data_IF_419820691358
#
_entry.id   IF_419820691358
#
_cell.length_a   1.000
_cell.length_b   1.000
_cell.length_c   1.000
_cell.angle_alpha   90.00
_cell.angle_beta   90.00
_cell.angle_gamma   90.00
#
_symmetry.space_group_name_H-M   'P 1'
#
loop_
_entity.id
_entity.type
_entity.pdbx_description
1 polymer ?
#
# COMPACT_ATOMS: atom_id res chain seq x y z
N UNK A 1 5.05 30.09 -21.02
CA UNK A 1 4.21 30.99 -21.73
C UNK A 1 3.19 30.05 -22.73
N UNK A 2 2.01 29.93 -22.03
CA UNK A 2 0.51 29.50 -22.89
C UNK A 2 0.67 28.45 -24.40
N UNK A 3 -0.12 26.97 -23.67
CA UNK A 3 -1.16 26.20 -24.91
C UNK A 3 -0.14 24.97 -24.79
N UNK A 4 -0.86 23.85 -24.23
CA UNK A 4 -2.44 24.05 -25.07
C UNK A 4 -3.24 23.34 -24.00
N UNK A 5 -4.31 23.93 -23.32
CA UNK A 5 -5.35 23.22 -22.42
C UNK A 5 -6.79 23.51 -23.56
N UNK A 6 -7.24 22.73 -23.82
CA UNK A 6 -8.16 22.71 -24.61
C UNK A 6 -8.99 21.55 -24.48
N UNK A 7 -10.39 21.26 -23.63
CA UNK A 7 -11.56 21.31 -24.40
C UNK A 7 -11.97 19.39 -23.69
N UNK A 8 -12.39 18.68 -22.78
CA UNK A 8 -13.34 18.57 -22.60
C UNK A 8 -14.68 19.38 -21.71
N UNK A 9 -15.58 20.01 -22.17
CA UNK A 9 -16.97 20.69 -21.01
C UNK A 9 -17.66 19.90 -20.50
N UNK A 10 -17.42 20.07 -18.94
CA UNK A 10 -18.63 19.60 -17.93
C UNK A 10 -19.69 19.09 -18.28
N UNK A 11 -20.23 17.99 -17.24
CA UNK A 11 -21.25 17.96 -16.45
C UNK A 11 -21.71 16.41 -15.30
N UNK A 12 -20.79 17.00 -13.87
CA UNK A 12 -21.37 15.96 -13.05
C UNK A 12 -20.62 14.61 -12.63
N UNK A 13 -20.46 14.58 -11.70
CA UNK A 13 -19.80 13.43 -10.73
C UNK A 13 -18.96 12.29 -10.60
N UNK A 14 -17.89 13.45 -11.32
CA UNK A 14 -16.62 12.70 -11.41
C UNK A 14 -15.70 12.65 -10.03
N UNK A 15 -15.75 11.08 -9.68
CA UNK A 15 -14.84 10.56 -8.57
C UNK A 15 -13.95 9.89 -9.13
N UNK A 16 -13.06 10.87 -9.42
CA UNK A 16 -11.34 10.04 -9.66
C UNK A 16 -10.98 9.46 -8.06
N UNK A 17 -10.95 8.12 -8.46
CA UNK A 17 -9.80 7.22 -7.75
C UNK A 17 -8.75 7.35 -8.12
N UNK A 18 -8.19 8.75 -7.90
CA UNK A 18 -6.76 9.56 -7.76
C UNK A 18 -5.84 7.89 -6.98
N UNK A 19 -5.57 6.87 -7.52
CA UNK A 19 -4.20 6.09 -7.04
C UNK A 19 -3.18 6.39 -7.97
N UNK A 20 -2.75 7.83 -7.67
CA UNK A 20 -1.56 8.05 -8.60
C UNK A 20 -0.40 8.01 -8.06
N UNK A 21 0.08 6.98 -8.30
CA UNK A 21 1.77 7.15 -7.96
C UNK A 21 3.25 8.05 -8.65
N UNK A 22 2.99 9.05 -7.59
CA UNK A 22 4.31 9.91 -8.09
C UNK A 22 5.36 9.34 -7.91
N UNK A 23 6.22 8.80 -8.72
CA UNK A 23 7.67 8.65 -9.10
C UNK A 23 8.30 9.59 -9.16
N UNK A 24 9.24 9.91 -8.05
CA UNK A 24 9.98 11.43 -8.38
C UNK A 24 11.38 11.03 -8.13
N UNK A 25 12.34 10.89 -9.74
CA UNK A 25 13.16 10.46 -9.19
C UNK A 25 14.23 12.11 -9.02
N UNK A 26 15.29 12.09 -8.51
CA UNK A 26 16.01 13.28 -8.09
C UNK A 26 16.87 13.49 -9.20
N UNK A 27 16.56 13.19 -9.94
CA UNK A 27 17.09 13.52 -11.93
C UNK A 27 16.74 13.69 -12.99
N UNK A 28 15.70 14.77 -13.20
CA UNK A 28 15.12 15.32 -14.01
C UNK A 28 14.26 14.05 -15.40
N UNK A 29 14.11 13.13 -14.47
CA UNK A 29 12.94 12.03 -15.36
C UNK A 29 12.81 11.37 -14.34
N UNK A 30 11.07 11.04 -14.68
CA UNK A 30 10.28 10.25 -13.96
C UNK A 30 8.90 9.64 -14.92
N UNK A 31 8.42 8.21 -14.23
CA UNK A 31 7.64 7.71 -15.32
C UNK A 31 6.59 7.60 -13.58
N UNK A 32 5.29 8.65 -14.21
CA UNK A 32 3.77 8.99 -13.11
C UNK A 32 2.71 7.95 -13.76
N UNK A 33 2.00 7.52 -13.39
CA UNK A 33 1.33 6.56 -13.37
C UNK A 33 0.09 6.66 -12.80
N UNK A 34 -1.61 7.45 -13.76
CA UNK A 34 -2.56 7.66 -12.64
C UNK A 34 -3.50 6.37 -13.51
N UNK A 35 -3.97 5.63 -12.46
CA UNK A 35 -5.24 4.58 -12.90
C UNK A 35 -6.16 4.41 -12.09
N UNK A 36 -7.60 4.71 -12.91
CA UNK A 36 -8.42 5.33 -12.38
C UNK A 36 -10.07 4.09 -13.11
N UNK A 37 -10.15 4.22 -12.54
CA UNK A 37 -11.77 3.01 -13.43
C UNK A 37 -13.11 4.05 -12.71
N UNK A 38 -13.59 4.48 -13.59
CA UNK A 38 -14.99 5.20 -13.19
C UNK A 38 -16.09 4.54 -14.36
N UNK A 39 -17.76 5.36 -13.72
CA UNK A 39 -18.34 4.46 -14.73
C UNK A 39 -18.75 4.90 -15.92
N UNK A 40 -17.36 5.98 -16.41
CA UNK A 40 -17.18 6.89 -17.84
C UNK A 40 -15.96 5.99 -18.46
N UNK A 41 -15.10 5.03 -17.78
CA UNK A 41 -14.39 4.22 -18.54
C UNK A 41 -13.15 3.90 -17.54
N UNK A 42 -11.95 3.37 -17.87
CA UNK A 42 -10.52 2.99 -17.58
C UNK A 42 -9.96 4.14 -17.82
N UNK A 43 -9.45 5.10 -17.18
CA UNK A 43 -8.40 5.39 -17.64
C UNK A 43 -7.22 6.13 -17.41
N UNK A 44 -6.23 5.35 -18.06
CA UNK A 44 -4.79 5.03 -17.93
C UNK A 44 -4.00 6.62 -18.41
N UNK A 45 -3.52 6.87 -17.05
CA UNK A 45 -2.71 8.50 -17.12
C UNK A 45 -1.14 8.49 -17.27
N UNK A 46 -0.39 7.75 -18.18
CA UNK A 46 0.85 7.70 -17.95
C UNK A 46 1.82 8.89 -18.31
N UNK A 47 2.81 9.77 -17.71
CA UNK A 47 2.90 10.75 -18.20
C UNK A 47 4.55 10.40 -17.80
N UNK A 48 5.62 10.62 -18.95
CA UNK A 48 6.79 10.91 -18.68
C UNK A 48 7.28 12.13 -19.22
N UNK A 49 8.61 12.41 -18.12
CA UNK A 49 9.37 13.64 -18.11
C UNK A 49 10.41 12.97 -19.23
N UNK A 50 10.75 12.88 -20.26
CA UNK A 50 11.91 12.21 -20.78
C UNK A 50 12.48 13.57 -21.90
N UNK A 51 13.75 13.82 -21.99
CA UNK A 51 14.27 14.87 -23.08
C UNK A 51 14.77 13.94 -23.85
N UNK A 52 13.94 13.62 -25.07
CA UNK A 52 13.69 12.84 -26.12
C UNK A 52 13.01 13.13 -27.42
N UNK A 53 13.63 13.40 -28.73
CA UNK A 53 12.60 14.02 -29.35
C UNK A 53 12.02 12.36 -29.83
N UNK A 54 10.41 12.21 -29.74
CA UNK A 54 9.76 11.18 -29.65
C UNK A 54 8.44 11.60 -30.81
N UNK A 55 8.25 11.13 -32.10
CA UNK A 55 6.89 10.99 -32.69
C UNK A 55 6.12 9.79 -31.92
N UNK A 56 4.33 10.49 -31.59
CA UNK A 56 3.39 10.13 -31.09
C UNK A 56 2.97 9.19 -32.61
N UNK A 57 2.68 8.21 -32.47
CA UNK A 57 1.49 7.74 -33.66
C UNK A 57 0.89 5.95 -32.78
N UNK A 58 -0.74 6.83 -32.63
CA UNK A 58 -1.43 6.39 -32.67
C UNK A 58 -2.18 5.47 -33.63
N UNK A 59 -2.12 4.13 -33.66
CA UNK A 59 -3.16 3.50 -35.16
C UNK A 59 -3.92 2.29 -34.53
N UNK A 60 -4.92 2.12 -34.61
CA UNK A 60 -5.94 0.73 -35.10
C UNK A 60 -6.45 1.13 -35.67
N UNK A 61 -7.02 0.85 -37.12
CA UNK A 61 -7.83 0.32 -38.12
C UNK A 61 -7.90 -1.07 -38.23
N UNK A 62 -9.04 -1.76 -38.28
CA UNK A 62 -9.21 -3.44 -38.39
C UNK A 62 -10.07 -3.60 -39.88
N UNK A 63 -10.15 -3.97 -40.76
CA UNK A 63 -10.80 -4.37 -41.39
C UNK A 63 -10.49 -5.79 -42.33
N UNK A 64 -10.38 -6.68 -41.08
CA UNK A 64 -11.24 -8.18 -41.36
C UNK A 64 -9.93 -8.96 -41.81
N UNK A 65 -9.27 -8.79 -43.08
CA UNK A 65 -7.70 -9.31 -43.68
C UNK A 65 -7.08 -9.22 -43.80
N UNK A 66 -6.72 -8.10 -43.18
CA UNK A 66 -5.49 -7.90 -43.07
C UNK A 66 -4.62 -7.39 -41.42
N UNK A 67 -3.30 -8.04 -41.23
CA UNK A 67 -2.73 -7.70 -39.90
C UNK A 67 -1.85 -6.57 -39.85
N UNK A 68 -1.81 -5.74 -38.99
CA UNK A 68 -1.00 -4.77 -39.32
C UNK A 68 0.38 -4.79 -38.31
N UNK A 69 1.30 -5.21 -38.42
CA UNK A 69 2.74 -4.99 -37.55
C UNK A 69 3.39 -3.80 -37.22
N UNK A 70 3.19 -3.83 -35.92
CA UNK A 70 3.91 -2.46 -35.97
C UNK A 70 5.58 -2.39 -35.24
N UNK A 71 6.74 -1.98 -35.62
CA UNK A 71 7.88 -2.63 -35.49
C UNK A 71 8.46 -0.71 -35.01
N UNK A 72 8.75 -0.57 -33.86
CA UNK A 72 8.91 0.83 -33.18
C UNK A 72 10.51 0.54 -32.89
N UNK A 73 11.57 1.28 -33.38
CA UNK A 73 12.74 0.80 -33.10
C UNK A 73 13.69 2.56 -33.01
N UNK A 74 13.77 2.61 -31.58
CA UNK A 74 14.30 3.94 -31.09
C UNK A 74 16.01 3.52 -30.25
N UNK A 75 16.84 4.61 -30.28
CA UNK A 75 18.50 4.16 -29.92
C UNK A 75 18.59 4.67 -28.42
N UNK A 76 17.46 5.44 -28.23
CA UNK A 76 17.55 5.74 -26.50
C UNK A 76 16.41 6.67 -26.44
N UNK A 77 15.23 6.10 -26.33
CA UNK A 77 13.88 6.89 -26.62
C UNK A 77 12.73 6.63 -25.96
N UNK A 78 11.44 6.98 -25.47
CA UNK A 78 10.85 6.81 -25.02
C UNK A 78 10.07 5.59 -26.00
N UNK A 79 8.86 4.65 -25.53
CA UNK A 79 8.16 3.77 -26.25
C UNK A 79 6.75 3.29 -25.96
N UNK A 80 6.10 3.87 -26.66
CA UNK A 80 4.51 3.92 -26.00
C UNK A 80 3.76 2.60 -26.29
N UNK A 81 2.94 1.66 -25.65
CA UNK A 81 2.08 0.78 -27.03
C UNK A 81 0.83 1.49 -26.07
N UNK A 82 0.06 2.43 -26.47
CA UNK A 82 -1.52 2.47 -25.93
C UNK A 82 -2.59 1.42 -27.07
N UNK A 83 -3.28 0.99 -26.71
CA UNK A 83 -4.81 0.84 -27.49
C UNK A 83 -5.89 0.83 -26.65
N UNK A 84 -7.09 1.28 -27.19
CA UNK A 84 -8.51 1.31 -26.06
C UNK A 84 -9.14 0.60 -27.15
N UNK A 85 -10.15 -0.20 -27.18
CA UNK A 85 -11.14 -0.73 -27.50
C UNK A 85 -12.68 -0.64 -27.06
N UNK A 86 -13.46 0.11 -27.45
CA UNK A 86 -14.66 0.42 -27.11
C UNK A 86 -15.91 -0.38 -27.97
N UNK A 87 -16.34 -1.52 -27.16
CA UNK A 87 -17.34 -1.82 -28.37
C UNK A 87 -18.99 -0.96 -27.97
N UNK A 88 -19.59 -0.56 -29.37
CA UNK A 88 -20.78 -0.12 -30.00
C UNK A 88 -22.04 -1.18 -30.61
N UNK A 89 -21.95 -2.30 -30.33
CA UNK A 89 -22.21 -3.00 -31.54
C UNK A 89 -22.42 -4.56 -31.46
N UNK A 90 -23.26 -5.32 -31.57
CA UNK A 90 -23.47 -6.93 -30.97
C UNK A 90 -22.22 -7.13 -30.97
N UNK A 91 -20.98 -7.09 -31.84
CA UNK A 91 -20.06 -8.51 -32.11
C UNK A 91 -18.96 -8.23 -31.34
N UNK A 92 -18.38 -8.99 -30.65
CA UNK A 92 -16.90 -8.76 -29.65
C UNK A 92 -16.10 -8.69 -30.69
N UNK A 93 -15.08 -7.72 -29.73
CA UNK A 93 -13.96 -7.04 -30.02
C UNK A 93 -12.40 -7.84 -29.50
N UNK A 94 -11.81 -7.93 -30.34
CA UNK A 94 -10.37 -8.33 -29.19
C UNK A 94 -8.87 -7.10 -30.09
N UNK A 95 -8.26 -7.32 -29.25
CA UNK A 95 -7.04 -6.51 -29.86
C UNK A 95 -5.71 -6.83 -28.73
N UNK A 96 -4.55 -7.24 -29.27
CA UNK A 96 -3.56 -7.36 -28.68
C UNK A 96 -2.24 -6.94 -28.90
N UNK A 97 -2.04 -6.57 -27.80
CA UNK A 97 -0.31 -5.61 -27.82
C UNK A 97 0.60 -6.68 -27.57
N UNK A 98 1.55 -6.84 -28.22
CA UNK A 98 2.79 -7.32 -27.43
C UNK A 98 4.18 -6.36 -27.85
N UNK A 99 4.90 -6.12 -26.59
CA UNK A 99 5.55 -5.35 -26.49
C UNK A 99 7.02 -6.23 -26.09
N UNK A 100 7.80 -5.75 -26.87
CA UNK A 100 9.26 -6.61 -26.28
C UNK A 100 10.41 -5.30 -26.72
N UNK A 101 10.48 -4.53 -25.56
CA UNK A 101 11.27 -3.44 -25.65
C UNK A 101 12.37 -2.79 -24.87
N UNK A 102 13.38 -1.69 -24.93
CA UNK A 102 14.34 -1.35 -24.20
C UNK A 102 14.55 0.05 -24.39
N UNK A 103 14.50 0.73 -23.03
CA UNK A 103 14.69 2.03 -23.51
C UNK A 103 15.10 3.10 -22.19
N UNK A 104 15.11 4.40 -22.43
CA UNK A 104 14.56 5.54 -21.23
C UNK A 104 13.22 5.52 -20.49
N UNK A 105 12.49 5.32 -21.24
CA UNK A 105 10.96 5.06 -20.84
C UNK A 105 10.41 3.75 -21.95
N UNK A 106 9.99 2.65 -21.09
CA UNK A 106 9.05 1.75 -21.69
C UNK A 106 8.07 1.18 -21.45
N UNK A 107 6.28 1.51 -21.95
CA UNK A 107 5.20 1.23 -21.20
C UNK A 107 4.76 0.33 -22.29
N UNK A 108 3.62 -0.01 -21.90
CA UNK A 108 2.39 -0.88 -22.59
C UNK A 108 1.07 -0.61 -21.64
N UNK A 109 0.04 -0.41 -22.01
CA UNK A 109 -1.33 -0.70 -21.51
C UNK A 109 -2.82 -0.66 -22.84
N UNK A 110 -3.53 -0.92 -21.94
CA UNK A 110 -4.51 -1.57 -22.49
C UNK A 110 -5.90 -1.44 -22.30
N UNK A 111 -6.81 -0.71 -22.06
CA UNK A 111 -7.81 -0.52 -21.35
C UNK A 111 -9.34 -0.88 -22.85
N UNK A 112 -10.71 -1.30 -21.99
CA UNK A 112 -11.56 -1.61 -22.83
C UNK A 112 -12.82 -1.28 -21.85
N UNK A 113 -13.95 -0.81 -22.47
CA UNK A 113 -15.80 0.09 -21.97
C UNK A 113 -16.54 -0.39 -22.46
N UNK A 114 -17.70 -0.95 -21.84
CA UNK A 114 -19.14 -1.30 -22.78
C UNK A 114 -20.10 -0.77 -21.45
N UNK A 115 -20.58 -0.18 -21.62
CA UNK A 115 -22.23 0.24 -20.91
C UNK A 115 -21.31 0.95 -19.51
N UNK A 116 -21.59 1.06 -18.35
CA UNK A 116 -20.89 1.24 -17.58
C UNK A 116 -19.64 -0.12 -17.01
N UNK A 117 -19.27 -0.97 -17.49
CA UNK A 117 -18.26 -2.00 -17.19
C UNK A 117 -17.01 -1.41 -17.84
N UNK A 118 -15.67 -1.75 -17.34
CA UNK A 118 -14.55 -1.21 -17.99
C UNK A 118 -13.52 -1.68 -17.10
N UNK A 119 -12.41 -2.53 -18.20
CA UNK A 119 -11.62 -3.49 -17.61
C UNK A 119 -9.80 -2.71 -18.33
N UNK A 120 -9.10 -2.80 -16.98
CA UNK A 120 -7.62 -2.67 -18.50
C UNK A 120 -6.22 -3.14 -17.78
N UNK A 121 -5.35 -3.12 -18.61
CA UNK A 121 -3.94 -3.76 -17.45
C UNK A 121 -2.32 -2.12 -18.23
N UNK A 122 -1.69 -2.12 -17.58
CA UNK A 122 -0.74 -1.30 -17.52
C UNK A 122 0.66 -2.05 -17.01
N UNK A 123 1.63 -1.69 -17.78
CA UNK A 123 3.25 -2.12 -17.18
C UNK A 123 3.77 -0.46 -17.58
N UNK A 124 5.00 -0.42 -17.25
CA UNK A 124 6.35 0.40 -17.55
C UNK A 124 7.39 0.37 -16.95
N UNK A 125 8.80 0.67 -17.15
CA UNK A 125 9.76 1.15 -16.38
C UNK A 125 10.36 2.89 -16.71
N UNK A 126 11.44 3.08 -16.18
CA UNK A 126 12.02 3.79 -16.54
C UNK A 126 13.60 3.08 -16.80
N UNK A 127 14.50 3.47 -17.77
CA UNK A 127 15.81 2.62 -18.03
C UNK A 127 15.87 1.46 -17.78
N UNK A 128 15.19 1.10 -18.71
CA UNK A 128 15.32 -0.60 -18.87
C UNK A 128 14.62 -1.35 -19.92
N UNK A 129 13.48 -2.64 -19.53
CA UNK A 129 12.65 -3.29 -20.90
C UNK A 129 12.13 -3.88 -20.10
N UNK A 130 11.23 -3.47 -20.74
CA UNK A 130 9.41 -4.64 -20.98
C UNK A 130 8.99 -5.46 -21.99
N UNK A 131 8.81 -6.77 -21.52
CA UNK A 131 8.27 -8.09 -22.08
C UNK A 131 6.99 -8.51 -21.73
N UNK A 132 5.94 -7.49 -22.38
CA UNK A 132 4.31 -8.01 -22.11
C UNK A 132 3.37 -8.42 -23.13
N UNK A 133 2.52 -9.31 -23.38
CA UNK A 133 1.98 -9.93 -23.56
C UNK A 133 0.20 -9.19 -22.94
N UNK A 134 -0.46 -8.31 -23.80
CA UNK A 134 -1.36 -7.97 -23.20
C UNK A 134 -2.91 -7.96 -24.06
N UNK A 135 -3.79 -8.51 -23.50
CA UNK A 135 -4.82 -8.97 -24.44
C UNK A 135 -6.03 -7.96 -24.12
N UNK A 136 -6.99 -8.23 -24.66
CA UNK A 136 -8.13 -7.50 -24.25
C UNK A 136 -9.75 -7.78 -25.30
N UNK A 137 -10.40 -8.41 -24.34
CA UNK A 137 -11.76 -8.89 -25.35
C UNK A 137 -12.36 -8.01 -24.63
N UNK A 138 -13.59 -7.15 -25.47
CA UNK A 138 -14.61 -6.02 -25.37
C UNK A 138 -16.11 -7.05 -25.55
N UNK A 139 -16.84 -7.59 -24.86
CA UNK A 139 -17.78 -8.39 -24.97
C UNK A 139 -19.04 -8.58 -24.19
N UNK A 140 -19.93 -9.40 -23.38
CA UNK A 140 -20.64 -9.37 -22.58
C UNK A 140 -20.13 -9.23 -21.42
N UNK A 141 -18.99 -9.48 -21.46
CA UNK A 141 -17.84 -9.12 -20.09
C UNK A 141 -16.74 -8.60 -20.97
N UNK A 142 -16.14 -7.59 -20.52
CA UNK A 142 -14.65 -7.07 -20.20
C UNK A 142 -13.60 -7.75 -19.74
N UNK A 143 -12.87 -8.35 -20.48
CA UNK A 143 -11.85 -9.71 -20.19
C UNK A 143 -10.14 -8.29 -20.45
N UNK A 144 -9.31 -8.39 -19.57
CA UNK A 144 -8.01 -7.30 -19.52
C UNK A 144 -7.26 -8.03 -19.57
N UNK A 145 -6.29 -9.32 -20.45
CA UNK A 145 -4.86 -9.99 -19.50
C UNK A 145 -3.76 -9.03 -19.75
N UNK A 146 -2.95 -9.68 -18.85
CA UNK A 146 -1.36 -8.64 -18.51
C UNK A 146 -0.67 -10.18 -18.58
N UNK A 147 0.30 -10.48 -19.17
CA UNK A 147 1.50 -11.37 -18.62
C UNK A 147 2.82 -10.56 -19.13
N UNK A 148 3.68 -9.94 -18.04
CA UNK A 148 4.83 -9.04 -18.17
C UNK A 148 5.83 -9.25 -17.33
N UNK A 149 6.96 -9.30 -17.94
CA UNK A 149 8.05 -9.48 -17.45
C UNK A 149 9.07 -7.64 -17.58
N UNK A 150 9.60 -7.35 -16.55
CA UNK A 150 10.13 -5.88 -16.85
C UNK A 150 10.73 -6.14 -15.71
N UNK A 151 12.44 -5.16 -16.19
CA UNK A 151 13.37 -4.80 -15.61
C UNK A 151 13.83 -3.16 -15.93
N UNK A 152 14.51 -2.54 -14.77
CA UNK A 152 14.77 -0.86 -14.79
C UNK A 152 14.86 -0.60 -13.60
N UNK A 153 14.98 1.05 -13.30
CA UNK A 153 15.52 1.74 -12.42
C UNK A 153 14.24 2.28 -11.68
N UNK A 154 13.45 1.89 -12.18
CA UNK A 154 11.76 2.32 -11.62
C UNK A 154 10.67 1.97 -12.56
N UNK A 155 9.87 1.21 -11.70
CA UNK A 155 8.56 0.65 -12.68
C UNK A 155 7.29 0.68 -12.22
N UNK A 156 6.47 0.49 -12.72
CA UNK A 156 4.76 0.72 -12.44
C UNK A 156 4.10 -0.26 -13.14
N UNK A 157 3.26 -1.13 -12.70
CA UNK A 157 2.00 -2.05 -13.12
C UNK A 157 0.48 -1.56 -12.51
N UNK A 158 -0.23 -1.74 -13.20
CA UNK A 158 -1.75 -2.38 -12.56
C UNK A 158 -2.87 -3.09 -12.87
N UNK A 159 -4.20 -3.13 -13.08
CA UNK A 159 -5.30 -3.50 -13.34
C UNK A 159 -6.45 -3.23 -12.81
N UNK A 160 -6.96 -2.86 -13.64
CA UNK A 160 -8.39 -1.96 -13.00
C UNK A 160 -9.71 -2.72 -13.79
N UNK A 161 -10.61 -3.43 -12.46
CA UNK A 161 -12.05 -3.90 -13.62
C UNK A 161 -13.42 -2.98 -12.59
N UNK A 162 -14.27 -2.48 -13.56
CA UNK A 162 -15.25 -1.77 -12.77
C UNK A 162 -16.74 -3.25 -13.32
N UNK A 163 -17.50 -2.87 -12.13
CA UNK A 163 -19.14 -3.40 -12.56
C UNK A 163 -19.88 -2.18 -11.72
N UNK A 164 -20.86 -2.59 -12.14
CA UNK A 164 -22.18 -2.36 -10.97
C UNK A 164 -22.36 -2.66 -9.46
N UNK A 165 -21.68 -3.87 -9.56
CA UNK A 165 -21.51 -4.37 -7.93
C UNK A 165 -20.16 -3.61 -7.02
N UNK A 166 -19.40 -3.74 -7.67
CA UNK A 166 -17.92 -2.63 -7.43
C UNK A 166 -16.73 -2.63 -8.66
N UNK A 167 -15.71 -2.25 -7.80
CA UNK A 167 -14.35 -1.92 -8.56
C UNK A 167 -13.21 -2.54 -8.13
N UNK A 168 -12.69 -3.47 -8.45
CA UNK A 168 -11.86 -4.01 -8.17
C UNK A 168 -10.11 -3.37 -8.75
N UNK A 169 -8.93 -2.69 -8.33
CA UNK A 169 -7.95 -2.32 -8.63
C UNK A 169 -6.74 -2.85 -7.83
N UNK A 170 -5.86 -3.33 -9.06
CA UNK A 170 -4.52 -3.77 -8.25
C UNK A 170 -3.21 -2.65 -8.47
N UNK A 171 -2.48 -2.43 -7.90
CA UNK A 171 -1.63 -1.08 -8.65
C UNK A 171 -0.27 -1.45 -8.04
N UNK A 172 0.59 -1.44 -8.21
CA UNK A 172 2.06 -1.74 -8.05
C UNK A 172 3.28 -1.08 -8.77
N UNK A 173 4.54 -0.60 -8.17
CA UNK A 173 5.31 0.27 -8.08
C UNK A 173 6.73 -0.69 -7.50
N UNK A 174 7.56 -0.29 -8.42
CA UNK A 174 9.18 0.06 -8.14
C UNK A 174 9.94 1.01 -8.16
N UNK A 175 10.93 1.18 -7.16
CA UNK A 175 11.85 2.26 -7.27
C UNK A 175 13.40 1.61 -7.00
N UNK A 176 14.77 1.99 -7.45
CA UNK A 176 15.56 1.64 -7.48
C UNK A 176 16.03 0.25 -8.23
N UNK A 177 17.20 0.30 -8.89
CA UNK A 177 17.35 -1.00 -10.18
C UNK A 177 16.87 -2.20 -9.63
N UNK A 178 15.65 -2.96 -10.13
CA UNK A 178 14.50 -3.99 -10.21
C UNK A 178 13.82 -4.55 -10.95
N UNK A 179 13.69 -5.74 -10.99
CA UNK A 179 12.44 -6.54 -11.41
C UNK A 179 11.42 -6.46 -10.75
N UNK A 180 9.97 -6.64 -12.21
CA UNK A 180 8.77 -7.42 -11.94
C UNK A 180 8.46 -8.10 -12.70
N UNK A 181 7.62 -8.99 -12.67
CA UNK A 181 6.81 -9.66 -12.43
C UNK A 181 5.34 -10.25 -12.67
N UNK A 182 4.31 -10.37 -13.79
CA UNK A 182 2.71 -10.38 -13.18
C UNK A 182 2.16 -11.00 -14.37
N UNK A 183 1.23 -11.83 -14.10
CA UNK A 183 0.26 -12.16 -14.57
C UNK A 183 -0.64 -11.91 -14.42
N UNK A 184 -1.87 -11.33 -15.03
CA UNK A 184 -2.84 -10.52 -14.54
C UNK A 184 -4.23 -10.88 -15.38
N UNK A 185 -5.22 -11.03 -14.83
CA UNK A 185 -6.79 -11.17 -15.72
C UNK A 185 -7.90 -9.95 -14.93
N UNK A 186 -8.36 -8.80 -15.03
CA UNK A 186 -9.04 -7.79 -14.79
C UNK A 186 -10.53 -8.32 -15.74
N UNK A 187 -11.53 -8.64 -15.02
CA UNK A 187 -12.80 -8.69 -15.51
C UNK A 187 -14.04 -7.93 -15.78
N UNK A 188 -14.73 -7.41 -16.09
CA UNK A 188 -15.86 -6.62 -16.18
C UNK A 188 -16.66 -7.11 -16.35
N UNK A 189 -17.46 -8.13 -15.20
CA UNK A 189 -18.98 -8.94 -15.90
C UNK A 189 -19.86 -8.22 -14.57
N UNK A 190 -20.69 -9.41 -14.07
CA UNK A 190 -21.37 -9.27 -12.98
C UNK A 190 -21.03 -8.47 -12.03
N UNK A 191 -20.14 -8.49 -11.52
CA UNK A 191 -18.99 -7.80 -10.38
C UNK A 191 -17.41 -7.67 -11.01
N UNK A 192 -17.10 -6.87 -10.32
CA UNK A 192 -15.43 -6.65 -10.86
C UNK A 192 -14.78 -7.77 -10.48
N UNK A 193 -13.69 -8.39 -11.08
CA UNK A 193 -12.31 -8.94 -10.66
C UNK A 193 -11.51 -9.08 -11.28
N UNK A 194 -9.94 -9.11 -10.48
CA UNK A 194 -8.87 -9.42 -11.13
C UNK A 194 -7.97 -10.70 -10.24
N UNK A 195 -7.75 -11.48 -11.54
CA UNK A 195 -7.00 -12.49 -10.88
C UNK A 195 -5.07 -12.58 -11.65
N UNK A 196 -4.89 -13.59 -11.09
CA UNK A 196 -3.28 -13.57 -11.17
C UNK A 196 -2.21 -13.53 -10.05
N UNK A 197 -1.26 -12.98 -10.49
CA UNK A 197 0.32 -13.15 -9.48
C UNK A 197 0.89 -11.52 -9.76
N UNK A 198 1.52 -10.92 -8.50
CA UNK A 198 2.32 -9.87 -8.86
C UNK A 198 3.48 -10.09 -8.42
N UNK A 199 4.33 -10.15 -8.70
CA UNK A 199 6.17 -10.08 -7.97
C UNK A 199 7.01 -9.11 -8.18
N UNK A 200 8.02 -8.73 -7.74
CA UNK A 200 8.70 -8.53 -7.44
C UNK A 200 10.51 -8.72 -7.37
N UNK A 201 11.20 -8.62 -8.08
CA UNK A 201 12.71 -9.09 -7.44
C UNK A 201 12.32 -11.06 -7.22
N UNK A 202 11.41 -11.43 -8.12
CA UNK A 202 11.14 -12.98 -8.36
C UNK A 202 10.42 -12.74 -7.06
N UNK A 203 9.59 -12.40 -5.75
CA UNK A 203 8.95 -12.27 -4.89
C UNK A 203 7.58 -12.67 -4.80
N UNK A 204 6.93 -13.26 -5.20
CA UNK A 204 5.49 -13.09 -5.02
C UNK A 204 4.67 -12.39 -4.11
N UNK A 205 3.76 -10.98 -4.22
CA UNK A 205 3.23 -10.09 -3.60
C UNK A 205 2.12 -10.31 -3.42
N UNK A 206 1.55 -10.50 -4.32
CA UNK A 206 0.09 -10.78 -4.43
C UNK A 206 -0.37 -11.96 -5.84
N UNK A 207 -1.15 -12.55 -4.66
CA UNK A 207 -1.28 -14.38 -5.83
C UNK A 207 -2.84 -14.24 -5.85
N UNK A 208 -3.12 -15.72 -6.76
CA UNK A 208 -4.76 -15.92 -6.68
C UNK A 208 -5.31 -16.19 -5.42
N UNK A 209 -5.24 -16.58 -4.31
CA UNK A 209 -5.75 -16.84 -3.24
C UNK A 209 -5.79 -15.54 -2.43
N UNK A 210 -4.84 -14.48 -2.20
CA UNK A 210 -4.96 -13.01 -2.35
C UNK A 210 -6.18 -12.66 -2.88
N UNK A 211 -6.16 -12.62 -3.83
CA UNK A 211 -7.03 -12.22 -4.86
C UNK A 211 -8.52 -12.58 -4.91
N UNK A 212 -8.91 -13.54 -4.57
CA UNK A 212 -9.67 -14.24 -4.66
C UNK A 212 -10.77 -14.05 -2.65
N UNK A 213 -10.05 -13.39 -2.03
CA UNK A 213 -10.24 -13.11 -0.83
C UNK A 213 -10.75 -12.01 -0.99
N UNK A 214 -9.58 -10.90 -1.90
CA UNK A 214 -10.38 -9.41 -2.17
C UNK A 214 -11.65 -9.49 -2.88
N UNK A 215 -12.39 -10.06 -3.73
CA UNK A 215 -13.02 -10.54 -4.55
C UNK A 215 -14.52 -10.82 -4.42
N UNK A 216 -14.31 -11.11 -3.13
CA UNK A 216 -15.65 -11.84 -2.42
C UNK A 216 -15.39 -10.85 -1.40
N UNK A 217 -15.49 -9.57 -1.62
CA UNK A 217 -15.81 -8.35 -1.24
C UNK A 217 -15.70 -7.63 0.28
N UNK A 218 -14.63 -8.30 1.01
CA UNK A 218 -14.37 -7.52 2.78
C UNK A 218 -13.55 -7.13 3.09
N UNK A 219 -11.98 -6.89 2.02
CA UNK A 219 -10.96 -6.83 2.40
C UNK A 219 -10.45 -6.74 1.11
N UNK A 220 -9.00 -5.11 1.33
CA UNK A 220 -8.29 -4.88 0.37
C UNK A 220 -6.50 -5.21 1.12
N UNK A 221 -5.14 -5.25 -0.05
CA UNK A 221 -4.32 -5.72 0.53
C UNK A 221 -3.19 -4.93 0.25
N UNK A 222 -2.18 -4.39 1.20
CA UNK A 222 -1.29 -4.22 0.48
C UNK A 222 0.07 -5.03 0.97
N UNK A 223 0.96 -5.52 0.12
CA UNK A 223 2.51 -5.74 0.25
C UNK A 223 3.27 -4.83 -0.17
N UNK A 224 4.08 -4.21 0.59
CA UNK A 224 5.32 -3.75 0.55
C UNK A 224 6.41 -3.81 0.73
N UNK A 225 7.32 -3.68 0.52
CA UNK A 225 8.69 -4.14 0.90
C UNK A 225 9.71 -3.77 0.39
N UNK A 226 11.14 -3.33 1.11
CA UNK A 226 12.54 -2.67 0.73
C UNK A 226 13.51 -3.51 0.32
N UNK A 227 14.35 -3.58 -0.76
CA UNK A 227 15.62 -4.43 -1.02
C UNK A 227 16.49 -3.45 -1.23
N UNK A 228 17.37 -4.22 -1.47
CA UNK A 228 18.77 -3.91 -1.93
C UNK A 228 19.25 -4.46 -3.72
N UNK A 229 19.36 -2.75 -4.23
CA UNK A 229 18.91 -2.74 -5.22
C UNK A 229 20.23 -3.30 -6.60
N UNK A 230 20.50 -3.38 -7.49
CA UNK A 230 21.63 -3.91 -8.24
C UNK A 230 22.97 -2.93 -8.51
N UNK A 231 22.88 -1.51 -7.59
CA UNK A 231 24.13 -0.95 -7.00
C UNK A 231 24.53 -1.11 -6.06
N UNK A 232 23.97 -1.76 -4.68
CA UNK A 232 24.19 -1.75 -3.80
C UNK A 232 23.56 -0.69 -2.88
N UNK A 233 22.46 0.20 -3.35
CA UNK A 233 21.83 0.98 -2.78
C UNK A 233 20.22 0.46 -2.39
N UNK A 234 19.34 1.17 -1.70
CA UNK A 234 17.87 1.05 -1.45
C UNK A 234 16.95 0.81 -2.31
N UNK A 235 16.17 -0.20 -2.91
CA UNK A 235 15.32 0.01 -3.81
C UNK A 235 14.05 -0.46 -2.68
N UNK A 236 12.77 -0.22 -3.25
CA UNK A 236 11.64 -0.49 -2.37
C UNK A 236 10.21 -0.95 -3.69
N UNK A 237 9.37 -1.48 -3.74
CA UNK A 237 8.39 -2.42 -4.13
C UNK A 237 7.19 -1.81 -3.29
N UNK A 238 5.65 -1.87 -3.73
CA UNK A 238 4.78 -1.70 -3.68
C UNK A 238 3.17 -2.08 -4.40
N UNK A 239 2.38 -3.38 -3.82
CA UNK A 239 1.72 -3.74 -4.58
C UNK A 239 0.45 -3.74 -3.94
N UNK A 240 -0.75 -3.14 -4.26
CA UNK A 240 -1.76 -3.19 -3.09
C UNK A 240 -2.98 -3.63 -4.01
N UNK A 241 -4.27 -4.28 -4.03
CA UNK A 241 -5.15 -4.98 -4.59
C UNK A 241 -5.98 -4.31 -3.53
N UNK A 242 -7.26 -3.70 -4.37
CA UNK A 242 -8.43 -2.95 -3.80
C UNK A 242 -9.82 -3.74 -4.19
N UNK A 243 -10.91 -3.77 -3.63
CA UNK A 243 -12.00 -4.31 -4.03
C UNK A 243 -13.14 -2.99 -3.43
N UNK A 244 -14.13 -2.16 -3.91
CA UNK A 244 -14.53 -1.51 -3.38
C UNK A 244 -16.08 -1.57 -4.34
N UNK A 245 -17.26 -1.73 -2.90
CA UNK A 245 -18.51 -1.87 -2.79
C UNK A 245 -18.93 -0.15 -2.96
N UNK A 246 -20.00 0.09 -3.83
CA UNK A 246 -20.35 1.69 -3.85
C UNK A 246 -20.43 2.62 -2.48
N UNK A 247 -19.63 3.09 -2.13
CA UNK A 247 -19.98 4.91 -1.24
C UNK A 247 -19.20 5.67 -1.28
N UNK A 248 -19.35 6.92 -1.57
CA UNK A 248 -18.85 8.06 -1.43
C UNK A 248 -17.36 8.17 -0.56
N UNK A 249 -16.72 9.03 -1.19
CA UNK A 249 -15.34 9.65 -1.01
C UNK A 249 -15.07 10.49 0.35
N UNK A 250 -14.24 10.22 0.37
CA UNK A 250 -13.10 11.37 1.34
C UNK A 250 -11.76 11.13 2.09
N UNK A 251 -10.82 11.83 1.08
CA UNK A 251 -9.44 11.83 1.72
C UNK A 251 -9.19 12.80 2.64
N UNK A 252 -8.44 12.38 3.65
CA UNK A 252 -7.55 13.63 4.84
C UNK A 252 -6.54 12.71 5.42
N UNK A 253 -5.50 12.51 5.10
CA UNK A 253 -3.97 12.16 6.19
C UNK A 253 -3.95 11.13 7.01
N UNK A 254 -4.55 10.52 6.89
CA UNK A 254 -4.40 9.43 8.08
C UNK A 254 -5.83 8.10 7.72
N UNK A 255 -4.78 7.11 8.15
CA UNK A 255 -5.39 5.68 7.54
C UNK A 255 -6.02 4.94 8.78
N UNK A 256 -7.18 4.18 8.81
CA UNK A 256 -7.62 3.46 10.13
C UNK A 256 -7.58 2.01 9.70
N UNK A 257 -6.89 1.24 10.09
CA UNK A 257 -7.35 -0.17 10.43
C UNK A 257 -8.79 -1.26 10.13
N UNK A 258 -10.34 -0.48 10.50
CA UNK A 258 -10.74 -0.78 10.89
C UNK A 258 -11.12 -1.07 12.00
N UNK A 259 -10.90 -1.00 13.27
CA UNK A 259 -11.07 -1.95 14.44
C UNK A 259 -10.46 -0.95 15.71
N UNK A 260 -11.33 -0.91 16.56
CA UNK A 260 -11.05 -0.04 18.25
C UNK A 260 -10.99 -0.85 19.14
N UNK A 261 -10.30 -0.07 20.23
CA UNK A 261 -10.07 -0.89 21.56
C UNK A 261 -11.41 -0.15 22.37
N UNK A 262 -12.02 -0.75 22.81
CA UNK A 262 -13.42 -0.40 23.69
C UNK A 262 -12.96 -0.08 25.19
N UNK A 263 -11.58 -0.45 26.02
CA UNK A 263 -10.75 0.37 26.85
C UNK A 263 -9.34 -0.08 26.77
N UNK A 264 -8.35 0.52 27.87
CA UNK A 264 -7.37 0.78 27.34
C UNK A 264 -6.49 -0.06 27.42
N UNK A 265 -5.66 -0.15 26.85
CA UNK A 265 -4.49 -1.16 26.55
C UNK A 265 -3.52 -1.45 27.42
N UNK A 266 -3.04 -2.42 27.63
CA UNK A 266 -2.25 -3.09 29.08
C UNK A 266 -0.74 -3.98 28.31
N UNK A 267 0.29 -3.71 28.13
CA UNK A 267 1.33 -4.54 27.79
C UNK A 267 2.17 -5.09 28.92
N UNK A 268 2.84 -6.41 28.25
CA UNK A 268 3.33 -7.26 28.99
C UNK A 268 5.28 -7.81 27.96
N UNK A 269 5.96 -7.03 28.35
CA UNK A 269 7.03 -6.99 27.79
C UNK A 269 7.99 -8.61 28.36
N UNK A 270 7.82 -9.42 27.66
CA UNK A 270 8.46 -10.33 27.40
C UNK A 270 10.58 -10.33 27.89
N UNK A 271 11.03 -10.93 28.93
CA UNK A 271 12.24 -11.18 29.28
C UNK A 271 13.05 -11.78 28.40
N UNK A 272 12.33 -12.92 28.21
CA UNK A 272 12.75 -14.48 27.55
C UNK A 272 14.22 -14.11 26.62
N UNK A 273 14.16 -13.03 25.41
CA UNK A 273 15.17 -13.01 24.63
C UNK A 273 16.05 -12.28 25.08
N UNK A 274 16.02 -10.58 25.64
CA UNK A 274 16.79 -9.74 25.89
C UNK A 274 16.87 -9.46 27.02
N UNK A 275 17.00 -10.33 28.12
CA UNK A 275 16.93 -10.32 29.62
C UNK A 275 16.37 -9.12 30.53
N UNK A 276 16.05 -9.47 31.66
CA UNK A 276 14.93 -8.32 32.65
C UNK A 276 15.97 -6.91 32.29
N UNK A 277 17.32 -6.60 32.30
CA UNK A 277 17.94 -5.62 32.38
C UNK A 277 17.84 -4.84 31.48
N UNK A 278 17.80 -5.59 29.85
CA UNK A 278 17.19 -4.39 28.73
C UNK A 278 16.04 -4.45 28.78
N UNK A 279 15.24 -5.24 28.90
CA UNK A 279 13.80 -5.45 29.38
C UNK A 279 13.60 -4.18 30.16
N UNK A 280 14.51 -3.75 31.16
CA UNK A 280 13.74 -2.66 31.68
C UNK A 280 13.88 -1.19 31.29
N UNK A 281 15.42 -1.33 30.51
CA UNK A 281 15.65 0.00 29.87
C UNK A 281 14.40 0.13 28.65
N UNK A 282 14.51 -0.71 28.05
CA UNK A 282 13.36 -0.61 26.92
C UNK A 282 11.90 -0.71 27.31
N UNK A 283 11.57 -1.15 28.21
CA UNK A 283 10.16 -0.96 28.78
C UNK A 283 9.73 0.72 28.88
N UNK A 284 10.44 1.20 29.86
CA UNK A 284 10.93 2.73 29.77
C UNK A 284 10.88 3.78 28.59
N UNK A 285 11.55 3.25 27.70
CA UNK A 285 11.32 4.04 26.77
C UNK A 285 10.04 3.50 25.61
N UNK A 286 9.25 2.38 25.36
CA UNK A 286 8.07 1.49 25.14
C UNK A 286 6.96 2.77 25.79
N UNK A 287 6.95 2.73 27.09
CA UNK A 287 6.31 3.13 27.91
C UNK A 287 6.08 5.04 27.55
N UNK A 288 7.48 6.05 27.15
CA UNK A 288 7.15 7.07 26.63
C UNK A 288 5.98 7.75 25.25
N UNK A 289 7.15 6.38 24.43
CA UNK A 289 5.86 6.27 23.46
C UNK A 289 4.65 6.03 23.15
N UNK A 290 3.79 5.09 24.31
CA UNK A 290 2.83 4.86 24.04
C UNK A 290 1.90 5.91 24.96
N UNK A 291 2.61 6.65 26.05
CA UNK A 291 2.18 7.80 27.11
C UNK A 291 2.10 9.32 25.39
N UNK A 292 2.63 9.00 24.45
CA UNK A 292 3.17 10.18 23.57
C UNK A 292 1.43 10.24 23.02
N UNK A 293 0.76 8.81 22.72
CA UNK A 293 -0.81 8.80 22.26
C UNK A 293 -1.46 9.18 23.18
N UNK A 294 -1.36 8.47 24.22
CA UNK A 294 -2.01 9.30 25.28
C UNK A 294 -2.15 11.08 25.67
N UNK A 295 -1.10 11.66 25.31
CA UNK A 295 -1.45 13.18 25.39
C UNK A 295 -1.60 13.88 24.47
N UNK A 296 -2.04 12.95 23.56
CA UNK A 296 -3.35 13.98 22.06
C UNK A 296 -3.88 12.79 21.55
N UNK A 297 -5.18 12.64 23.03
CA UNK A 297 -6.24 12.04 22.85
C UNK A 297 -7.25 12.09 24.03
N UNK A 298 -8.85 12.45 24.16
CA UNK A 298 -9.47 12.73 25.10
C UNK A 298 -9.32 11.55 26.64
N UNK A 299 -8.90 10.56 25.59
CA UNK A 299 -9.10 8.86 25.96
C UNK A 299 -7.78 8.60 26.35
N UNK A 300 -7.76 7.77 27.73
CA UNK A 300 -7.15 6.91 28.04
C UNK A 300 -6.81 5.97 27.51
N UNK A 301 -5.44 5.64 26.77
CA UNK A 301 -5.65 4.55 25.58
C UNK A 301 -4.90 3.19 26.07
N UNK A 302 -3.81 3.66 26.64
CA UNK A 302 -2.93 2.73 27.18
C UNK A 302 -3.43 2.97 28.97
N UNK A 303 -3.25 1.67 29.67
CA UNK A 303 -2.94 1.65 30.87
C UNK A 303 -2.02 1.57 31.41
N UNK A 304 -1.69 2.26 32.41
CA UNK A 304 -0.59 2.49 33.25
C UNK A 304 -1.07 1.28 34.04
N UNK A 305 0.28 1.75 35.08
CA UNK A 305 -0.36 0.59 36.43
C UNK A 305 -0.47 1.33 37.43
N UNK A 306 -0.81 2.89 37.06
CA UNK A 306 -1.71 3.93 37.95
C UNK A 306 -3.34 3.28 37.63
N UNK A 307 -3.98 3.63 38.66
CA UNK A 307 -5.54 2.99 38.36
C UNK A 307 -6.15 4.45 38.22
N UNK A 308 -5.56 5.39 38.38
CA UNK A 308 -6.30 7.10 38.18
C UNK A 308 -7.07 7.00 36.37
N UNK A 309 -6.33 5.81 35.70
CA UNK A 309 -7.40 5.93 34.23
C UNK A 309 -6.79 7.68 33.16
N UNK A 310 -5.58 8.34 33.97
CA UNK A 310 -5.48 9.85 33.20
C UNK A 310 -4.58 9.53 31.78
N UNK A 311 -4.98 10.18 31.13
CA UNK A 311 -3.85 9.89 29.71
C UNK A 311 -2.64 10.12 30.15
N UNK A 312 -1.47 9.13 30.11
CA UNK A 312 -0.17 9.98 30.08
C UNK A 312 0.34 9.22 32.00
N UNK A 313 -0.61 8.28 32.48
CA UNK A 313 -0.40 8.13 34.04
C UNK A 313 0.62 6.35 33.63
N UNK A 314 1.57 6.66 34.51
CA UNK A 314 2.29 5.12 34.50
C UNK A 314 3.21 4.83 33.70
N UNK A 315 4.34 3.71 34.04
CA UNK A 315 5.02 2.44 33.01
C UNK A 315 3.09 1.49 32.51
N UNK A 316 3.32 2.01 31.48
CA UNK A 316 2.31 0.90 30.31
C UNK A 316 2.79 -0.41 30.40
N UNK A 317 3.64 -1.00 30.83
CA UNK A 317 4.35 -1.84 30.47
C UNK A 317 4.80 -3.05 32.06
N UNK A 318 4.14 -3.62 31.82
CA UNK A 318 4.95 -5.31 33.11
C UNK A 318 5.85 -5.96 32.47
N UNK A 319 7.06 -6.16 33.08
CA UNK A 319 7.64 -7.17 32.59
C UNK A 319 7.08 -8.63 33.16
N UNK A 320 7.37 -9.35 32.09
CA UNK A 320 6.84 -10.93 31.80
C UNK A 320 7.73 -11.89 31.68
N UNK A 321 7.90 -13.32 32.01
CA UNK A 321 9.02 -14.33 31.41
C UNK A 321 8.49 -15.41 30.52
N UNK A 322 7.28 -15.05 30.62
CA UNK A 322 6.63 -15.33 29.17
C UNK A 322 6.68 -15.27 28.13
N UNK A 323 6.86 -16.22 27.20
CA UNK A 323 7.52 -16.11 25.88
C UNK A 323 6.29 -16.75 24.60
N UNK A 324 5.54 -15.21 24.38
CA UNK A 324 4.63 -15.38 23.84
C UNK A 324 5.27 -16.27 21.94
N UNK A 325 4.12 -16.90 21.50
CA UNK A 325 4.35 -16.92 20.38
C UNK A 325 4.17 -16.38 18.75
N UNK A 326 4.82 -15.59 18.35
CA UNK A 326 4.87 -14.77 17.56
C UNK A 326 3.00 -15.48 16.14
N UNK A 327 2.59 -14.09 16.22
CA UNK A 327 1.25 -14.63 15.19
C UNK A 327 0.11 -15.52 15.93
N UNK A 328 0.43 -16.14 17.06
CA UNK A 328 -0.60 -17.13 17.76
C UNK A 328 -1.25 -16.60 18.87
N UNK A 329 -2.67 -15.79 18.68
CA UNK A 329 -3.88 -15.27 19.77
C UNK A 329 -3.34 -15.93 21.11
N UNK A 330 -3.12 -15.43 21.63
CA UNK A 330 -3.17 -15.61 23.32
C UNK A 330 -4.03 -15.75 24.41
N UNK A 331 -5.18 -15.83 23.77
CA UNK A 331 -6.31 -15.76 24.45
C UNK A 331 -6.81 -14.12 24.81
N UNK A 332 -7.72 -13.76 24.63
CA UNK A 332 -8.22 -12.22 25.17
C UNK A 332 -9.87 -11.95 25.00
N UNK A 333 -10.20 -11.64 25.99
CA UNK A 333 -11.68 -10.64 26.25
C UNK A 333 -12.16 -9.70 25.75
N UNK A 334 -11.07 -8.77 24.96
CA UNK A 334 -11.25 -7.79 24.54
C UNK A 334 -11.19 -6.69 25.74
N UNK A 335 -10.56 -6.99 26.53
CA UNK A 335 -10.49 -6.60 27.92
C UNK A 335 -8.74 -5.69 27.96
N UNK A 336 -7.92 -5.71 27.11
CA UNK A 336 -6.79 -5.34 26.69
C UNK A 336 -5.64 -5.48 28.08
N UNK A 337 -5.76 -6.32 28.43
CA UNK A 337 -5.09 -7.28 28.99
C UNK A 337 -3.82 -8.15 28.72
N UNK A 338 -4.64 -9.06 27.63
CA UNK A 338 -3.84 -10.18 27.04
C UNK A 338 -2.61 -9.60 25.89
N UNK A 339 -2.08 -8.30 25.94
CA UNK A 339 -1.44 -8.08 25.01
C UNK A 339 0.11 -8.39 25.53
N UNK A 340 0.82 -8.27 24.36
CA UNK A 340 2.69 -8.66 24.94
C UNK A 340 3.50 -8.21 23.75
N UNK A 341 4.30 -7.57 24.03
CA UNK A 341 5.58 -6.97 23.28
C UNK A 341 6.79 -8.45 23.53
N UNK A 342 7.43 -8.69 22.61
CA UNK A 342 8.55 -9.46 22.78
C UNK A 342 9.98 -9.18 21.72
N UNK A 343 10.92 -9.58 21.53
CA UNK A 343 12.25 -9.36 20.86
C UNK A 343 11.92 -10.70 20.41
N UNK A 344 11.80 -10.71 19.20
CA UNK A 344 11.83 -12.50 18.87
C UNK A 344 12.63 -12.94 17.21
N UNK A 345 13.55 -14.17 17.50
CA UNK A 345 14.26 -14.57 16.31
C UNK A 345 13.54 -14.75 15.40
N UNK A 346 12.10 -14.98 15.49
CA UNK A 346 11.35 -15.32 14.29
C UNK A 346 10.64 -14.14 13.44
N UNK A 347 10.96 -12.81 13.84
CA UNK A 347 11.56 -11.46 13.10
C UNK A 347 12.65 -11.62 12.19
N UNK A 348 12.35 -12.14 10.67
CA UNK A 348 13.84 -12.50 9.55
C UNK A 348 13.46 -11.41 8.95
N UNK A 349 14.56 -11.14 7.91
CA UNK A 349 14.70 -10.39 6.84
C UNK A 349 15.12 -9.26 7.31
N UNK A 350 14.07 -8.62 6.55
CA UNK A 350 14.69 -6.84 6.51
C UNK A 350 13.57 -6.28 7.22
N UNK A 351 12.83 -6.98 7.90
CA UNK A 351 11.48 -6.40 8.62
C UNK A 351 11.97 -6.48 10.05
N UNK A 352 11.47 -4.95 10.87
CA UNK A 352 12.10 -4.25 12.02
C UNK A 352 11.32 -4.58 13.29
N UNK A 353 9.76 -4.77 13.09
CA UNK A 353 9.33 -5.14 14.35
C UNK A 353 7.52 -5.28 13.80
N UNK A 354 6.66 -6.20 14.24
CA UNK A 354 5.50 -6.34 13.32
C UNK A 354 4.82 -6.32 14.75
N UNK A 355 2.68 -5.56 14.26
CA UNK A 355 2.11 -5.85 15.42
C UNK A 355 1.10 -6.45 15.18
N UNK A 356 0.55 -7.77 15.50
CA UNK A 356 -0.80 -8.18 15.62
C UNK A 356 -1.80 -7.90 16.32
N UNK A 357 -2.82 -7.64 15.85
CA UNK A 357 -4.51 -7.30 16.29
C UNK A 357 -5.25 -8.35 15.57
N UNK A 358 -6.09 -8.89 16.77
CA UNK A 358 -7.18 -9.95 16.77
C UNK A 358 -8.23 -8.91 16.92
N UNK A 359 -9.78 -8.61 16.24
CA UNK A 359 -11.30 -8.10 16.59
C UNK A 359 -12.23 -9.25 16.55
N UNK A 360 -13.45 -8.54 17.34
CA UNK A 360 -14.02 -9.21 16.64
C UNK A 360 -14.94 -8.75 15.76
N UNK A 361 -16.04 -9.28 14.44
CA UNK A 361 -16.37 -9.10 13.09
C UNK A 361 -18.09 -8.80 13.79
N UNK A 362 -18.21 -9.06 14.74
CA UNK A 362 -19.74 -8.94 15.31
C UNK A 362 -19.95 -8.34 16.40
N UNK A 363 -19.12 -7.55 16.67
CA UNK A 363 -19.19 -6.77 17.95
C UNK A 363 -18.55 -5.46 17.66
N UNK A 364 -19.19 -4.48 17.69
CA UNK A 364 -18.42 -3.03 17.07
C UNK A 364 -18.40 -2.33 18.56
N UNK A 365 -17.66 -0.96 18.27
CA UNK A 365 -17.32 0.22 18.85
C UNK A 365 -17.68 1.57 18.28
N UNK A 366 -18.18 2.07 18.33
CA UNK A 366 -18.40 3.28 18.08
C UNK A 366 -17.08 5.01 18.30
N UNK A 367 -16.22 5.07 17.11
CA UNK A 367 -15.62 5.64 16.87
C UNK A 367 -15.66 7.31 17.49
N UNK A 368 -14.91 8.45 17.64
CA UNK A 368 -15.31 9.66 18.10
C UNK A 368 -15.66 10.45 16.73
N UNK A 369 -15.13 9.56 15.67
CA UNK A 369 -15.90 10.61 14.18
C UNK A 369 -17.51 9.53 13.88
N UNK A 370 -17.93 9.22 14.79
CA UNK A 370 -19.27 8.78 14.34
C UNK A 370 -19.66 7.52 13.47
N UNK A 371 -17.91 6.77 13.11
CA UNK A 371 -18.30 5.54 12.55
C UNK A 371 -18.50 4.46 13.60
N UNK A 372 -18.55 3.09 13.16
CA UNK A 372 -18.26 1.58 13.84
C UNK A 372 -17.22 1.32 13.06
N UNK A 373 -16.22 0.52 14.57
CA UNK A 373 -15.47 0.08 14.02
C UNK A 373 -15.43 -1.48 14.98
N UNK A 374 -14.90 -2.59 13.94
CA UNK A 374 -14.65 -3.53 15.12
C UNK A 374 -13.85 -3.73 16.20
N UNK A 375 -14.83 -4.01 17.70
CA UNK A 375 -13.87 -4.43 18.78
C UNK A 375 -12.46 -5.10 18.57
N UNK A 376 -11.30 -4.69 19.43
CA UNK A 376 -9.94 -5.25 19.05
C UNK A 376 -10.22 -5.99 20.37
N UNK A 377 -10.05 -7.19 20.44
CA UNK A 377 -9.55 -8.38 21.72
C UNK A 377 -8.31 -8.70 22.21
N UNK A 378 -7.28 -8.45 21.17
CA UNK A 378 -5.85 -8.58 21.36
C UNK A 378 -4.74 -8.04 20.37
N UNK A 379 -3.43 -7.54 21.17
CA UNK A 379 -2.56 -6.47 20.28
C UNK A 379 -1.33 -7.29 20.48
N UNK A 380 -0.59 -8.35 19.68
CA UNK A 380 0.82 -8.24 20.26
C UNK A 380 1.76 -7.53 19.49
N UNK A 381 2.71 -7.34 20.04
CA UNK A 381 4.56 -6.44 19.05
C UNK A 381 5.40 -7.31 19.48
N UNK A 382 5.86 -7.73 18.06
CA UNK A 382 7.07 -8.67 18.04
C UNK A 382 8.46 -8.09 17.19
N UNK A 383 9.55 -7.55 18.19
CA UNK A 383 10.35 -6.86 17.58
C UNK A 383 11.79 -7.90 16.95
N UNK A 384 12.32 -7.67 16.12
CA UNK A 384 13.34 -7.93 15.29
C UNK A 384 14.50 -8.10 16.06
N UNK A 385 14.99 -9.33 16.81
CA UNK A 385 15.49 -9.49 17.79
C UNK A 385 17.70 -9.64 17.48
N UNK A 386 17.64 -10.17 15.79
CA UNK A 386 18.46 -10.15 15.43
C UNK A 386 18.86 -8.43 14.65
N UNK A 387 18.11 -7.61 15.40
CA UNK A 387 18.28 -6.05 14.55
C UNK A 387 19.33 -5.40 15.59
N UNK A 388 19.64 -4.18 14.83
CA UNK A 388 20.69 -3.37 15.65
C UNK A 388 19.73 -2.76 16.52
N UNK A 389 19.38 -2.62 18.29
CA UNK A 389 18.53 -1.60 18.16
C UNK A 389 18.98 -0.89 19.54
N UNK A 390 19.24 0.72 19.86
CA UNK A 390 19.30 1.52 20.34
C UNK A 390 18.65 2.18 21.21
N UNK A 391 18.92 2.83 22.11
CA UNK A 391 18.06 3.73 22.69
C UNK A 391 19.02 5.38 22.71
N UNK A 392 18.19 5.71 21.55
CA UNK A 392 18.71 7.72 21.46
C UNK A 392 18.46 8.78 22.25
N UNK A 393 19.44 9.40 22.22
CA UNK A 393 19.57 10.47 22.86
C UNK A 393 18.68 12.13 22.81
N UNK A 394 18.24 12.07 21.55
CA UNK A 394 17.61 12.78 21.17
C UNK A 394 16.90 12.36 19.65
N UNK A 395 15.80 13.28 19.27
CA UNK A 395 15.49 12.99 18.01
C UNK A 395 16.43 13.69 17.10
N UNK A 396 16.35 13.05 15.79
CA UNK A 396 17.65 13.29 14.93
C UNK A 396 17.12 12.64 13.50
N UNK A 397 17.55 13.21 12.18
CA UNK A 397 17.45 12.31 10.96
C UNK A 397 18.55 11.20 10.61
N UNK A 398 18.17 10.50 10.37
CA UNK A 398 18.63 9.30 9.89
C UNK A 398 19.94 8.90 10.39
N UNK A 399 20.30 8.09 11.33
CA UNK A 399 21.36 7.58 12.11
C UNK A 399 21.87 6.19 11.51
N UNK A 400 22.96 5.46 10.90
CA UNK A 400 24.16 4.68 11.69
C UNK A 400 22.98 3.25 12.23
N UNK A 401 22.34 2.51 10.88
CA UNK A 401 22.02 1.26 10.67
C UNK A 401 21.65 0.55 12.24
N UNK A 402 20.95 1.86 13.16
CA UNK A 402 20.56 1.41 14.27
C UNK A 402 19.04 1.90 14.72
N UNK A 403 18.31 0.80 14.92
CA UNK A 403 16.23 1.21 15.57
C UNK A 403 16.80 1.98 16.60
N UNK A 404 15.85 2.86 16.88
CA UNK A 404 15.44 3.66 18.21
C UNK A 404 14.40 2.98 18.77
N UNK A 405 14.33 2.41 20.41
CA UNK A 405 13.30 1.20 20.54
C UNK A 405 12.09 2.13 20.76
N UNK A 406 12.08 3.54 21.13
CA UNK A 406 11.30 4.11 21.25
C UNK A 406 10.33 4.36 20.21
N UNK A 407 11.15 5.12 19.30
CA UNK A 407 10.51 5.61 17.63
C UNK A 407 9.70 4.40 17.20
N UNK A 408 10.46 3.01 16.96
CA UNK A 408 9.88 1.87 16.53
C UNK A 408 8.32 1.87 17.09
N UNK A 409 8.49 1.46 18.59
CA UNK A 409 7.26 1.42 19.37
C UNK A 409 6.04 2.23 19.32
N UNK A 410 6.84 3.33 19.18
CA UNK A 410 5.56 4.60 19.18
C UNK A 410 4.68 4.43 17.92
N UNK A 411 5.40 3.55 17.06
CA UNK A 411 5.11 3.24 15.40
C UNK A 411 4.10 2.03 15.51
N UNK A 412 4.02 1.19 16.42
CA UNK A 412 3.66 -0.43 17.02
C UNK A 412 2.79 -0.19 17.55
N UNK A 413 2.78 1.00 18.35
CA UNK A 413 1.53 1.14 19.05
C UNK A 413 0.67 1.86 18.63
N UNK A 414 1.06 2.47 17.60
CA UNK A 414 -0.12 3.05 17.13
C UNK A 414 -1.16 2.30 16.18
N UNK A 415 -0.50 0.97 15.75
CA UNK A 415 -1.19 0.19 15.24
C UNK A 415 -1.95 -0.40 16.05
N UNK A 416 -1.69 -0.63 17.18
CA UNK A 416 -2.68 -1.36 18.24
C UNK A 416 -3.62 -0.50 18.58
N UNK A 417 -3.42 0.72 18.11
CA UNK A 417 -5.25 1.61 18.66
C UNK A 417 -5.89 1.42 17.34
N UNK A 418 -5.44 0.84 16.08
CA UNK A 418 -6.23 0.59 15.05
C UNK A 418 -6.16 2.04 13.86
N UNK A 419 -4.63 2.12 13.58
CA UNK A 419 -4.34 3.47 12.86
C UNK A 419 -3.57 2.13 11.61
N UNK A 420 -3.34 2.42 10.18
CA UNK A 420 -2.90 1.85 9.53
C UNK A 420 -1.81 2.79 9.08
N UNK A 421 -0.48 2.34 8.43
CA UNK A 421 0.94 2.76 8.41
C UNK A 421 0.36 4.06 6.91
N UNK A 422 1.24 5.05 6.75
CA UNK A 422 1.29 5.99 5.89
C UNK A 422 2.92 5.97 5.10
N UNK A 423 2.54 6.19 3.52
CA UNK A 423 3.31 5.80 2.78
C UNK A 423 3.69 7.19 1.70
N UNK A 424 3.06 8.16 2.16
CA UNK A 424 2.81 9.55 1.29
C UNK A 424 4.56 10.18 1.88
N UNK A 425 5.13 10.41 0.43
CA UNK A 425 6.29 11.30 1.14
C UNK A 425 6.78 12.73 2.12
N UNK A 426 5.19 13.34 2.31
CA UNK A 426 4.50 13.91 3.05
C UNK A 426 4.25 13.42 4.22
N UNK A 427 4.62 12.43 4.16
CA UNK A 427 4.18 11.51 5.92
C UNK A 427 5.67 11.13 6.57
N UNK A 428 6.31 11.84 5.92
CA UNK A 428 7.84 11.13 5.99
C UNK A 428 8.67 11.35 7.75
N UNK A 429 7.63 12.42 8.03
CA UNK A 429 7.92 13.07 9.66
C UNK A 429 7.09 12.73 10.61
N UNK A 430 5.90 11.76 10.21
CA UNK A 430 5.13 10.86 10.95
C UNK A 430 5.57 10.24 11.52
N UNK A 431 5.02 9.24 12.76
CA UNK A 431 5.12 8.25 13.51
C UNK A 431 4.96 7.27 12.63
N UNK A 432 3.50 7.38 11.94
CA UNK A 432 2.90 5.75 11.39
C UNK A 432 3.46 5.92 9.82
N UNK A 433 4.38 6.52 9.89
CA UNK A 433 5.36 6.59 8.19
C UNK A 433 5.85 5.23 8.50
N UNK A 434 5.21 4.23 7.78
CA UNK A 434 6.27 2.76 7.34
C UNK A 434 7.48 2.66 7.27
N UNK A 435 8.46 3.62 6.67
CA UNK A 435 9.80 3.44 6.87
C UNK A 435 10.61 4.36 7.82
N UNK A 436 11.68 3.67 8.12
CA UNK A 436 12.43 4.13 9.04
C UNK A 436 13.89 3.72 9.27
N UNK A 437 14.91 4.43 8.63
CA UNK A 437 16.30 4.38 7.89
C UNK A 437 17.32 4.37 9.40
N UNK A 438 16.53 4.57 10.79
CA UNK A 438 17.12 4.69 11.99
C UNK A 438 16.95 6.44 12.14
N UNK A 439 16.09 6.89 11.63
CA UNK A 439 15.59 8.23 12.18
C UNK A 439 14.60 8.01 13.42
N UNK A 440 15.08 9.35 14.63
CA UNK A 440 14.45 8.83 15.94
C UNK A 440 13.36 10.37 15.85
N UNK A 441 12.44 9.68 16.11
CA UNK A 441 10.96 10.65 15.91
C UNK A 441 9.93 10.32 16.94
N UNK A 442 9.63 11.07 17.92
CA UNK A 442 9.17 10.86 19.70
C UNK A 442 7.76 11.43 19.39
N UNK A 443 7.68 11.85 18.90
CA UNK A 443 6.10 13.28 18.71
C UNK A 443 5.23 12.80 17.36
N UNK A 444 3.91 12.96 17.67
CA UNK A 444 2.78 12.88 17.00
C UNK A 444 2.47 13.99 15.99
N UNK A 445 2.62 13.76 14.50
CA UNK A 445 2.47 14.69 13.67
C UNK A 445 0.87 15.04 13.43
N UNK A 446 0.22 16.18 12.85
CA UNK A 446 -0.92 15.99 12.22
C UNK A 446 -1.86 14.78 11.82
N UNK A 447 -1.44 13.79 10.53
CA UNK A 447 -1.49 12.64 10.36
C UNK A 447 -1.99 12.16 11.51
N UNK A 448 -0.81 11.09 12.43
CA UNK A 448 -1.28 10.65 13.51
C UNK A 448 -2.43 11.11 14.42
N UNK A 449 -2.00 12.31 14.58
CA UNK A 449 -3.35 12.79 15.70
C UNK A 449 -4.27 13.03 15.28
N UNK A 450 -4.80 12.97 13.49
CA UNK A 450 -6.14 13.15 12.99
C UNK A 450 -6.52 11.43 12.99
N UNK A 451 -5.70 11.07 13.06
CA UNK A 451 -6.51 9.37 13.26
C UNK A 451 -6.88 8.70 14.74
N UNK A 452 -5.88 9.21 15.60
CA UNK A 452 -6.22 9.23 16.80
C UNK A 452 -7.23 9.86 17.09
N UNK A 453 -7.58 10.51 16.71
CA UNK A 453 -8.71 11.66 17.05
C UNK A 453 -9.82 11.31 16.35
N UNK A 454 -10.19 10.31 15.49
CA UNK A 454 -11.24 9.85 14.71
C UNK A 454 -11.70 8.54 15.29
N UNK A 455 -10.90 7.94 15.97
CA UNK A 455 -10.94 7.00 17.21
C UNK A 455 -11.30 6.89 18.35
N UNK A 456 -10.40 7.92 18.96
CA UNK A 456 -10.39 8.30 20.38
C UNK A 456 -10.68 10.12 20.91
N UNK A 457 -11.05 10.66 20.33
CA UNK A 457 -11.30 11.89 20.22
C UNK A 457 -10.26 12.77 21.03
N UNK A 458 -10.22 14.02 20.63
CA UNK A 458 -9.26 14.75 20.93
C UNK A 458 -9.00 15.11 22.07
#
# INVERSE_FOLDING_TARGET
MVGLLALIPDVYGAMSVEGGIQTSSSGGSSVQGIFAADNNGATFLASSTGSGNGLEKNHLLDLGKYKIESSIALEDGSIDACSETTKTNEVGSETSVNLNAEGSTVYAALSGKRDSGAAGQMAGVLNGAVSSNLKLVVDDSILAYQNTNAEGDEGILGSVANSKANKMAIDGSFLGSGDFSTEQLSVAGSAAKVYGTVSFNGQEVINGDVLDGIASGELAVSSDGIYEDRNGDLGAFEASATNLRDSSANSIGYETAGWMWASPIHYKLSTSVIGSTKATSYAKEISKGANEWDRNTAKNVFRGTDTANKPGSGNVLELTAKTPVKGEYQGGTGDGNNNYMAFSRAVTGSTIAVTYTWYYTNVHVTGADGNSYNKAAESDVYFGANKAWRIATRESSATNSKFDVRTIATHEVGHSLGLADLYGSTDSDKIMYGYNNGQVKWSLRSGDKSGLWALYGN
#
